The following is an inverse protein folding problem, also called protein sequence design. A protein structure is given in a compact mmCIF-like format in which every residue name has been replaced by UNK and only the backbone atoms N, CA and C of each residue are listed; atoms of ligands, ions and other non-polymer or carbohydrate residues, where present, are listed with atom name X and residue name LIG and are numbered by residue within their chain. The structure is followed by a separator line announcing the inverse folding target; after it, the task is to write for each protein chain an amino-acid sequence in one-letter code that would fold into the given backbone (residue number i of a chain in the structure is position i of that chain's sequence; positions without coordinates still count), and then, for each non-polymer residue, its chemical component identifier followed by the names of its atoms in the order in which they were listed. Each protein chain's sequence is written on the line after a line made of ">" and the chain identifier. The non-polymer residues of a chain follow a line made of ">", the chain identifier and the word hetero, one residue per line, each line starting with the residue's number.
data_IF_355217637104
#
_entry.id   IF_355217637104
#
_cell.length_a   1.000
_cell.length_b   1.000
_cell.length_c   1.000
_cell.angle_alpha   90.00
_cell.angle_beta   90.00
_cell.angle_gamma   90.00
#
_symmetry.space_group_name_H-M   'P 1'
#
loop_
_entity.id
_entity.type
_entity.pdbx_description
1 polymer ?
#
# COMPACT_ATOMS: atom_id res chain seq x y z
N UNK A 1 -10.06 8.41 5.39
CA UNK A 1 -9.27 7.39 4.72
C UNK A 1 -10.18 5.91 4.60
N UNK A 2 -10.73 5.67 3.57
CA UNK A 2 -11.04 4.29 3.03
C UNK A 2 -10.43 3.43 3.05
N UNK A 3 -10.50 1.94 3.65
CA UNK A 3 -10.50 1.04 4.04
C UNK A 3 -11.16 -0.47 3.09
N UNK A 4 -9.94 -1.41 3.03
CA UNK A 4 -10.47 -2.71 2.26
C UNK A 4 -9.70 -4.02 3.37
N UNK A 5 -10.40 -4.57 3.82
CA UNK A 5 -10.04 -5.86 4.51
C UNK A 5 -9.07 -6.99 3.17
N UNK A 6 -7.67 -7.13 3.91
CA UNK A 6 -6.85 -8.15 2.71
C UNK A 6 -7.66 -9.50 1.79
N UNK A 7 -8.12 -9.85 2.36
CA UNK A 7 -9.21 -11.51 1.17
C UNK A 7 -9.70 -10.36 -0.17
N UNK A 8 -10.65 -9.03 0.16
CA UNK A 8 -11.37 -8.72 -0.96
C UNK A 8 -10.21 -7.79 -1.58
N UNK A 9 -9.08 -7.30 -1.05
CA UNK A 9 -8.16 -6.60 -2.00
C UNK A 9 -7.52 -7.66 -2.71
N UNK A 10 -7.40 -8.79 -1.89
CA UNK A 10 -6.15 -9.95 -2.71
C UNK A 10 -7.30 -10.61 -3.96
N UNK A 11 -8.70 -10.74 -3.83
CA UNK A 11 -9.52 -10.92 -5.01
C UNK A 11 -9.45 -9.81 -6.08
N UNK A 12 -9.24 -8.85 -5.43
CA UNK A 12 -8.93 -7.59 -6.74
C UNK A 12 -8.19 -7.91 -7.41
N UNK A 13 -6.82 -7.75 -6.69
CA UNK A 13 -5.08 -8.24 -7.41
C UNK A 13 -5.61 -8.88 -8.04
N UNK A 14 -5.68 -10.21 -8.10
CA UNK A 14 -5.92 -11.37 -8.59
C UNK A 14 -6.78 -11.34 -10.15
N UNK A 15 -7.48 -10.33 -10.09
CA UNK A 15 -8.64 -10.29 -11.23
C UNK A 15 -7.82 -9.43 -12.27
N UNK A 16 -7.73 -7.73 -11.69
CA UNK A 16 -7.44 -6.84 -12.48
C UNK A 16 -6.22 -6.01 -12.09
N UNK A 17 -5.38 -5.37 -12.72
CA UNK A 17 -3.94 -4.66 -12.20
C UNK A 17 -4.78 -3.50 -11.74
N UNK A 18 -4.19 -3.57 -10.22
CA UNK A 18 -4.27 -2.83 -9.18
C UNK A 18 -2.99 -1.77 -8.53
N UNK A 19 -3.08 -0.24 -9.09
CA UNK A 19 -1.76 0.76 -8.59
C UNK A 19 -1.62 0.27 -6.89
N UNK A 20 -0.95 -0.52 -6.64
CA UNK A 20 -0.53 -0.87 -5.34
C UNK A 20 0.28 0.02 -4.69
N UNK A 21 0.96 0.00 -3.52
CA UNK A 21 1.85 0.81 -3.12
C UNK A 21 2.48 0.54 -1.95
N UNK A 22 3.31 -0.17 -1.86
CA UNK A 22 3.71 -0.60 -0.55
C UNK A 22 4.89 0.21 0.70
N UNK A 23 4.19 0.34 1.63
CA UNK A 23 5.38 1.38 2.04
C UNK A 23 6.33 0.59 3.65
N UNK A 24 6.47 -0.44 3.24
CA UNK A 24 7.36 -1.42 4.12
C UNK A 24 8.45 -0.59 3.93
N UNK A 25 9.44 -1.20 4.49
CA UNK A 25 11.15 -0.75 4.29
C UNK A 25 11.21 -2.04 3.24
N UNK A 26 12.42 -1.41 2.80
CA UNK A 26 13.09 -2.43 1.59
C UNK A 26 13.51 -3.62 2.03
N UNK A 27 14.27 -4.15 2.83
CA UNK A 27 14.43 -5.64 3.70
C UNK A 27 13.88 -6.40 3.50
N UNK A 28 12.12 -5.74 4.39
CA UNK A 28 10.72 -6.45 4.20
C UNK A 28 10.31 -6.35 2.47
N UNK A 29 10.54 -5.46 1.78
CA UNK A 29 9.99 -6.06 0.48
C UNK A 29 11.07 -6.67 -0.45
N UNK A 30 12.36 -6.87 -0.72
CA UNK A 30 12.90 -7.83 -0.86
C UNK A 30 12.89 -9.01 -0.09
N UNK A 31 12.54 -8.82 0.83
CA UNK A 31 12.33 -10.60 1.43
C UNK A 31 11.14 -11.41 0.82
N UNK A 32 9.72 -10.87 0.77
CA UNK A 32 8.37 -11.20 0.23
C UNK A 32 7.95 -10.25 -0.37
N UNK A 33 7.13 -9.60 -1.12
CA UNK A 33 6.07 -8.65 -1.79
C UNK A 33 5.34 -9.27 -3.15
N UNK A 34 4.22 -8.61 -3.24
CA UNK A 34 3.32 -8.43 -4.10
C UNK A 34 3.75 -8.50 -5.80
N UNK A 35 3.33 -8.86 -6.35
CA UNK A 35 4.34 -8.57 -7.94
C UNK A 35 3.66 -7.01 -8.59
N UNK A 36 4.09 -6.36 -9.15
CA UNK A 36 3.84 -5.09 -9.69
C UNK A 36 3.23 -4.16 -8.63
N UNK A 37 3.94 -4.32 -7.61
CA UNK A 37 3.59 -3.93 -6.51
C UNK A 37 4.81 -2.58 -6.72
N UNK A 38 4.88 -0.80 -6.16
CA UNK A 38 5.36 -0.07 -6.22
C UNK A 38 5.68 0.00 -5.07
N UNK A 39 7.20 0.16 -4.67
CA UNK A 39 7.86 0.69 -3.22
C UNK A 39 8.23 1.90 -3.18
N UNK A 40 7.57 2.31 -1.69
CA UNK A 40 7.85 3.55 -1.54
C UNK A 40 8.12 3.56 -0.13
N UNK A 41 8.98 3.39 0.62
CA UNK A 41 9.10 3.11 2.48
C UNK A 41 8.26 4.45 2.95
N UNK A 42 7.73 4.02 4.29
CA UNK A 42 7.26 5.10 4.91
C UNK A 42 7.96 6.19 5.11
N UNK A 43 9.54 5.60 5.83
CA UNK A 43 10.62 6.48 6.32
C UNK A 43 10.77 7.45 5.22
N UNK A 44 10.58 7.30 3.57
CA UNK A 44 11.08 8.22 2.75
C UNK A 44 9.62 8.72 2.04
N UNK A 45 8.55 8.62 2.06
CA UNK A 45 6.97 8.58 1.59
C UNK A 45 7.23 10.62 1.75
N UNK A 46 7.57 11.35 2.97
CA UNK A 46 7.46 12.61 2.78
C UNK A 46 7.99 13.48 2.15
N UNK A 47 9.47 13.07 1.68
CA UNK A 47 10.47 13.30 0.41
C UNK A 47 9.84 13.24 -0.95
N UNK A 48 9.42 11.58 -1.40
CA UNK A 48 9.14 11.33 -1.87
C UNK A 48 7.44 11.07 -2.80
N UNK A 49 6.81 11.34 -2.12
CA UNK A 49 5.05 11.07 -2.14
C UNK A 49 4.95 11.57 -3.65
N UNK A 50 5.77 12.67 -4.35
CA UNK A 50 4.89 13.36 -5.68
C UNK A 50 6.15 12.39 -6.56
N UNK A 51 6.54 11.57 -6.50
CA UNK A 51 6.53 10.58 -7.46
C UNK A 51 5.40 9.56 -7.76
N UNK A 52 4.07 9.35 -7.04
CA UNK A 52 2.97 8.99 -7.14
C UNK A 52 2.43 9.94 -8.35
N UNK A 53 0.81 9.44 -9.25
CA UNK A 53 -0.06 9.59 -10.08
C UNK A 53 -0.87 10.63 -9.43
N UNK A 54 -1.32 11.91 -9.22
CA UNK A 54 -2.26 12.58 -8.29
C UNK A 54 -3.96 11.66 -8.57
N UNK A 55 -4.13 11.51 -10.07
CA UNK A 55 -5.33 10.80 -10.31
C UNK A 55 -5.44 9.64 -10.25
N UNK A 56 -4.37 8.76 -10.11
CA UNK A 56 -4.29 6.98 -9.58
C UNK A 56 -5.01 6.71 -8.45
N UNK A 57 -5.94 5.84 -8.13
CA UNK A 57 -6.22 5.53 -6.77
C UNK A 57 -5.33 4.37 -6.44
N UNK A 58 -4.46 3.94 -5.28
CA UNK A 58 -3.50 3.63 -4.97
C UNK A 58 -4.41 2.70 -3.63
N UNK A 59 -4.09 1.39 -3.44
CA UNK A 59 -3.91 0.61 -3.01
C UNK A 59 -2.78 0.48 -2.07
N UNK A 60 -3.10 1.32 -0.40
CA UNK A 60 -1.59 1.23 0.27
C UNK A 60 -1.57 0.26 1.24
N UNK A 61 -0.46 -0.58 1.56
CA UNK A 61 0.10 -2.13 1.76
C UNK A 61 0.98 -1.38 2.76
N UNK A 62 1.09 -2.17 4.26
CA UNK A 62 2.71 -2.68 4.73
C UNK A 62 2.15 -3.83 5.54
N UNK A 63 3.11 -4.68 6.97
CA UNK A 63 3.22 -5.69 7.36
C UNK A 63 1.95 -5.59 7.82
N UNK A 64 1.60 -4.96 8.67
CA UNK A 64 -0.02 -5.29 9.50
C UNK A 64 -1.27 -4.04 9.02
N UNK A 65 -1.11 -3.11 8.65
CA UNK A 65 -2.29 -2.27 8.63
C UNK A 65 -1.63 -0.70 9.05
N UNK A 66 -0.58 -0.91 9.93
CA UNK A 66 -0.50 -0.02 10.88
C UNK A 66 0.34 1.31 9.86
N UNK A 67 1.57 0.86 9.12
CA UNK A 67 2.55 2.13 8.91
C UNK A 67 1.34 2.76 7.59
N UNK A 68 0.80 1.51 6.62
CA UNK A 68 0.18 2.23 5.60
C UNK A 68 -1.26 3.20 6.02
N UNK A 69 -1.90 2.88 7.19
CA UNK A 69 -2.75 3.95 7.57
C UNK A 69 -2.12 4.99 7.76
N UNK A 70 -0.90 5.31 8.44
CA UNK A 70 -0.17 6.90 8.33
C UNK A 70 -0.02 7.12 7.27
N UNK A 71 0.22 5.97 5.93
CA UNK A 71 0.91 6.94 5.07
C UNK A 71 -0.41 6.90 3.85
N UNK A 72 -1.84 6.51 4.52
CA UNK A 72 -2.61 6.68 3.47
C UNK A 72 -3.40 8.17 3.86
N UNK A 73 -3.46 8.63 5.57
CA UNK A 73 -3.29 9.75 6.25
C UNK A 73 -2.97 10.83 5.45
N UNK A 74 -1.46 10.56 5.36
CA UNK A 74 -0.48 12.02 4.91
C UNK A 74 -1.19 12.20 3.44
N UNK A 75 -1.10 10.70 2.40
CA UNK A 75 -1.25 10.96 1.62
C UNK A 75 -2.96 11.62 1.32
N UNK A 76 -3.93 10.96 1.27
CA UNK A 76 -5.05 11.89 1.73
C UNK A 76 -4.87 13.57 2.24
N UNK A 77 -4.22 13.62 2.72
CA UNK A 77 -3.84 15.34 3.28
C UNK A 77 -2.95 16.22 1.90
N UNK A 78 -2.34 15.43 1.41
CA UNK A 78 -1.91 15.96 -0.04
C UNK A 78 -2.97 15.35 -1.29
N UNK A 79 -4.11 15.32 -1.38
CA UNK A 79 -4.82 15.15 -2.26
C UNK A 79 -4.88 13.64 -2.91
N UNK A 80 -3.77 13.09 -2.53
CA UNK A 80 -4.12 11.51 -3.45
C UNK A 80 -5.79 10.70 -3.01
N UNK A 81 -5.28 10.09 -3.57
CA UNK A 81 -6.77 8.74 -3.45
C UNK A 81 -5.98 7.28 -3.34
N UNK A 82 -6.07 7.01 -2.16
CA UNK A 82 -6.01 6.13 -0.84
C UNK A 82 -6.96 5.09 -0.67
N UNK A 83 -6.53 3.39 -0.35
CA UNK A 83 -6.98 2.92 0.15
C UNK A 83 -6.36 2.32 1.13
N UNK A 84 -6.59 2.30 2.17
CA UNK A 84 -5.53 1.47 3.27
C UNK A 84 -5.76 -0.12 3.59
N UNK A 85 -4.83 -1.03 3.03
CA UNK A 85 -5.17 -2.64 3.17
C UNK A 85 -5.22 -3.04 4.49
N UNK A 86 -6.13 -3.58 5.55
CA UNK A 86 -6.39 -4.18 6.63
C UNK A 86 -5.82 -5.58 6.42
N UNK A 87 -4.25 -5.93 7.44
CA UNK A 87 -4.01 -7.13 7.30
C UNK A 87 -2.72 -7.16 7.18
N UNK A 88 -2.59 -6.51 5.99
CA UNK A 88 -0.96 -6.15 5.49
C UNK A 88 -0.56 -7.37 4.90
N UNK A 89 0.41 -7.62 5.25
CA UNK A 89 1.51 -8.83 4.02
C UNK A 89 1.37 -9.88 5.10
N UNK A 90 1.17 -9.50 6.64
CA UNK A 90 1.08 -10.38 7.42
C UNK A 90 -0.50 -11.66 7.15
N UNK A 91 -1.43 -11.03 6.25
CA UNK A 91 -2.49 -11.75 5.81
C UNK A 91 -2.20 -12.56 4.58
N UNK A 92 -0.86 -11.80 3.83
CA UNK A 92 -0.56 -12.85 2.67
C UNK A 92 0.32 -13.88 3.09
N UNK A 93 1.22 -13.54 4.04
CA UNK A 93 2.26 -15.20 4.93
C UNK A 93 1.28 -16.25 5.66
N UNK A 94 -0.23 -15.93 5.34
CA UNK A 94 -0.81 -17.23 6.67
C UNK A 94 -1.96 -17.32 5.51
N UNK A 95 -2.28 -16.89 4.29
CA UNK A 95 -2.46 -17.66 2.98
C UNK A 95 -2.29 -19.73 2.69
#
# INVERSE_FOLDING_TARGET
>A
MKEIVFDKFYQLYQKEPLSVLDVREVDEFEALHLEGVQLLPLSELADRYQELELDQLYYVICKSGIRSARACQFLEEHGYKVINVQGGMTAFENL
#
